data_IF_958565367157
#
_entry.id   IF_958565367157
#
_cell.length_a   1.000
_cell.length_b   1.000
_cell.length_c   1.000
_cell.angle_alpha   90.00
_cell.angle_beta   90.00
_cell.angle_gamma   90.00
#
_symmetry.space_group_name_H-M   'P 1'
#
loop_
_entity.id
_entity.type
_entity.pdbx_description
1 polymer ?
#
# COMPACT_ATOMS: atom_id res chain seq x y z
N UNK A 1 13.15 13.91 16.26
CA UNK A 1 14.76 12.61 16.62
C UNK A 1 15.80 13.24 15.42
N UNK A 2 16.72 13.20 15.25
CA UNK A 2 17.68 13.00 14.42
C UNK A 2 18.36 12.20 14.24
N UNK A 3 18.26 12.03 12.93
CA UNK A 3 18.50 10.38 12.69
C UNK A 3 19.81 10.82 11.31
N UNK A 4 20.74 9.83 11.33
CA UNK A 4 21.63 10.26 10.03
C UNK A 4 21.32 9.00 9.17
N UNK A 5 20.82 9.16 8.11
CA UNK A 5 20.92 8.17 6.64
C UNK A 5 21.96 8.39 5.55
N UNK A 6 22.23 7.37 4.71
CA UNK A 6 22.95 7.19 3.58
C UNK A 6 21.96 7.23 2.57
N UNK A 7 22.50 8.27 1.47
CA UNK A 7 21.50 8.51 0.77
C UNK A 7 22.32 8.51 -1.23
N UNK A 8 22.07 8.05 -2.00
CA UNK A 8 22.85 8.26 -3.07
C UNK A 8 23.03 10.01 -3.89
N UNK A 9 23.89 10.37 -4.44
CA UNK A 9 24.04 11.89 -4.47
C UNK A 9 22.98 12.47 -5.26
N UNK A 10 22.60 11.27 -6.36
CA UNK A 10 22.02 11.73 -7.37
C UNK A 10 20.07 11.62 -6.83
N UNK A 11 19.77 11.18 -5.41
CA UNK A 11 18.66 11.05 -4.48
C UNK A 11 18.71 12.19 -3.79
N UNK A 12 19.88 12.86 -3.45
CA UNK A 12 19.78 13.98 -2.66
C UNK A 12 19.68 14.99 -3.81
N UNK A 13 20.40 15.23 -4.96
CA UNK A 13 20.25 16.41 -5.89
C UNK A 13 18.99 16.54 -6.39
N UNK A 14 18.29 15.23 -6.82
CA UNK A 14 16.76 15.18 -6.69
C UNK A 14 15.86 15.39 -5.94
N UNK A 15 15.86 15.55 -4.76
CA UNK A 15 15.46 16.08 -3.40
C UNK A 15 15.45 17.48 -2.98
N UNK A 16 16.26 17.99 -3.44
CA UNK A 16 16.74 19.37 -3.56
C UNK A 16 15.54 20.11 -4.95
N UNK A 17 15.94 19.73 -5.83
CA UNK A 17 14.82 20.08 -7.05
C UNK A 17 13.57 20.39 -6.67
N UNK A 18 13.26 19.42 -6.12
CA UNK A 18 11.86 19.20 -5.99
C UNK A 18 11.12 19.79 -4.45
N UNK A 19 12.20 20.23 -3.35
CA UNK A 19 12.22 21.33 -2.49
C UNK A 19 12.23 22.51 -3.02
N UNK A 20 12.91 22.69 -3.83
CA UNK A 20 12.94 23.77 -4.56
C UNK A 20 11.88 24.47 -5.14
N UNK A 21 11.08 23.66 -5.98
CA UNK A 21 10.43 23.77 -6.97
C UNK A 21 8.99 23.80 -5.57
N UNK A 22 8.69 23.29 -4.69
CA UNK A 22 7.76 23.43 -3.71
C UNK A 22 7.87 24.69 -2.98
N UNK A 23 9.29 25.51 -3.16
CA UNK A 23 9.61 27.06 -2.10
C UNK A 23 10.25 26.24 -0.57
N UNK A 24 10.89 24.79 -0.59
CA UNK A 24 11.12 24.53 0.93
C UNK A 24 12.47 24.97 0.66
N UNK A 25 12.50 25.30 1.68
CA UNK A 25 14.26 25.61 2.62
C UNK A 25 15.42 24.20 2.43
N UNK A 26 14.43 23.30 2.00
CA UNK A 26 15.62 21.82 1.86
C UNK A 26 14.30 21.01 1.94
N UNK A 27 14.86 19.45 2.06
CA UNK A 27 13.89 18.43 1.36
C UNK A 27 13.94 17.53 2.53
N UNK A 28 13.89 18.18 3.91
CA UNK A 28 13.75 17.36 5.15
C UNK A 28 12.27 17.33 5.12
N UNK A 29 11.31 17.74 4.68
CA UNK A 29 9.69 17.60 4.52
C UNK A 29 9.49 16.39 3.85
N UNK A 30 10.38 16.52 2.89
CA UNK A 30 10.08 15.65 1.76
C UNK A 30 10.06 14.06 1.90
N UNK A 31 11.33 13.92 2.53
CA UNK A 31 11.86 12.57 3.42
C UNK A 31 10.91 12.39 4.28
N UNK A 32 10.40 13.27 5.10
CA UNK A 32 9.53 12.45 6.55
C UNK A 32 8.17 12.16 5.22
N UNK A 33 7.77 12.99 4.53
CA UNK A 33 6.80 12.81 3.61
C UNK A 33 6.86 11.33 2.85
N UNK A 34 8.01 10.84 2.72
CA UNK A 34 8.02 9.59 2.09
C UNK A 34 7.98 8.50 2.80
N UNK A 35 8.80 8.74 4.02
CA UNK A 35 8.75 7.40 5.14
C UNK A 35 7.39 7.12 5.42
N UNK A 36 6.75 8.27 5.56
CA UNK A 36 4.76 8.17 6.17
C UNK A 36 4.36 7.69 5.41
N UNK A 37 4.39 7.41 3.78
CA UNK A 37 3.76 7.24 2.85
C UNK A 37 4.39 5.80 2.58
N UNK A 38 5.39 5.31 2.94
CA UNK A 38 5.94 3.73 3.02
C UNK A 38 5.14 3.19 3.83
N UNK A 39 5.50 3.74 5.31
CA UNK A 39 4.65 2.91 6.36
C UNK A 39 3.21 2.89 6.16
N UNK A 40 2.65 3.75 5.66
CA UNK A 40 1.07 3.73 5.59
C UNK A 40 0.85 2.65 4.25
N UNK A 41 1.57 2.29 3.35
CA UNK A 41 1.51 1.60 2.46
C UNK A 41 1.70 0.30 2.63
N UNK A 42 2.79 -0.21 3.43
CA UNK A 42 3.24 -1.07 4.20
C UNK A 42 1.96 -2.07 5.47
N UNK A 43 1.54 -1.09 6.11
CA UNK A 43 0.57 -0.94 7.05
C UNK A 43 -0.69 -1.49 6.29
N UNK A 44 -1.16 -0.67 5.07
CA UNK A 44 -2.36 -1.60 4.25
C UNK A 44 -2.23 -2.59 3.68
N UNK A 45 -0.63 -3.10 2.86
CA UNK A 45 -0.39 -4.56 2.26
C UNK A 45 -0.35 -5.46 3.37
N UNK A 46 0.41 -5.40 4.88
CA UNK A 46 0.22 -6.54 5.51
C UNK A 46 -1.39 -6.34 6.09
N UNK A 47 -2.14 -5.63 6.12
CA UNK A 47 -3.78 -5.56 6.46
C UNK A 47 -4.22 -6.57 5.82
N UNK A 48 -4.01 -6.35 4.30
CA UNK A 48 -4.66 -6.99 3.33
C UNK A 48 -4.54 -8.10 3.27
N UNK A 49 -2.75 -8.59 3.13
CA UNK A 49 -2.46 -10.26 3.38
C UNK A 49 -3.22 -10.24 4.56
N UNK A 50 -3.11 -9.80 5.58
CA UNK A 50 -3.72 -10.92 6.79
C UNK A 50 -5.21 -11.12 6.70
N UNK A 51 -5.82 -9.85 6.25
CA UNK A 51 -7.20 -10.03 6.11
C UNK A 51 -7.38 -11.21 5.13
N UNK A 52 -6.54 -11.67 3.72
CA UNK A 52 -7.07 -12.32 2.73
C UNK A 52 -6.35 -13.52 3.21
N UNK A 53 -5.88 -13.87 4.25
CA UNK A 53 -5.38 -15.37 4.80
C UNK A 53 -6.40 -15.83 5.91
N UNK A 54 -6.68 -14.75 7.01
CA UNK A 54 -7.56 -15.04 7.51
C UNK A 54 -9.52 -15.83 6.75
N UNK A 55 -9.41 -15.38 5.56
CA UNK A 55 -10.52 -16.01 4.79
C UNK A 55 -10.53 -17.33 4.36
N UNK A 56 -8.80 -18.21 4.41
CA UNK A 56 -8.42 -18.97 3.65
C UNK A 56 -8.72 -20.03 4.74
N UNK A 57 -10.03 -21.16 4.54
CA UNK A 57 -10.46 -22.13 4.94
C UNK A 57 -11.44 -21.65 6.18
N UNK A 58 -11.89 -20.71 5.87
CA UNK A 58 -13.27 -20.28 5.82
C UNK A 58 -14.84 -20.62 5.64
N UNK A 59 -14.82 -21.21 4.81
CA UNK A 59 -15.80 -22.28 3.76
C UNK A 59 -15.23 -23.53 3.91
N UNK A 60 -16.38 -24.29 4.03
CA UNK A 60 -16.24 -26.08 4.09
C UNK A 60 -16.28 -25.92 2.25
N UNK A 61 -16.43 -27.11 2.06
CA UNK A 61 -16.53 -27.40 0.21
C UNK A 61 -17.86 -27.66 0.02
N UNK A 62 -19.22 -27.84 1.14
CA UNK A 62 -20.50 -27.61 0.66
C UNK A 62 -20.79 -26.25 0.34
N UNK A 63 -20.38 -25.09 1.84
CA UNK A 63 -20.38 -23.82 1.49
C UNK A 63 -19.72 -23.06 0.26
N UNK A 64 -18.32 -23.75 0.04
CA UNK A 64 -17.65 -23.27 -1.37
C UNK A 64 -18.28 -23.34 -2.61
N UNK A 65 -19.63 -24.39 -2.75
CA UNK A 65 -20.20 -24.54 -3.66
C UNK A 65 -21.12 -24.12 -3.86
N UNK A 66 -22.17 -23.67 -2.67
CA UNK A 66 -23.17 -23.10 -2.80
C UNK A 66 -23.23 -21.59 -2.89
N UNK A 67 -21.74 -20.73 -2.39
CA UNK A 67 -21.21 -19.73 -2.88
C UNK A 67 -21.17 -19.53 -4.40
N UNK A 68 -20.09 -20.14 -4.90
CA UNK A 68 -19.72 -20.29 -6.31
C UNK A 68 -21.01 -20.09 -6.95
N UNK A 69 -22.04 -20.86 -6.75
CA UNK A 69 -23.57 -20.85 -7.57
C UNK A 69 -24.30 -19.84 -7.31
N UNK A 70 -24.48 -18.91 -6.09
CA UNK A 70 -25.05 -17.56 -6.03
C UNK A 70 -24.03 -16.66 -6.68
N UNK A 71 -22.97 -16.94 -7.13
CA UNK A 71 -21.55 -15.64 -8.09
C UNK A 71 -22.03 -15.68 -9.28
N UNK A 72 -22.36 -17.02 -9.43
CA UNK A 72 -22.93 -17.58 -11.53
C UNK A 72 -24.15 -17.02 -11.38
N UNK A 73 -25.09 -17.61 -10.82
CA UNK A 73 -26.86 -16.77 -11.27
C UNK A 73 -26.25 -15.01 -11.16
N UNK A 74 -25.85 -14.41 -9.77
CA UNK A 74 -25.78 -12.96 -10.60
C UNK A 74 -24.83 -12.87 -12.21
N UNK A 75 -23.79 -13.22 -12.06
CA UNK A 75 -22.97 -12.93 -13.47
C UNK A 75 -24.16 -13.12 -15.05
N UNK A 76 -24.46 -14.41 -14.67
CA UNK A 76 -26.05 -14.78 -15.06
C UNK A 76 -27.02 -13.50 -15.63
N UNK A 77 -27.67 -12.76 -14.34
CA UNK A 77 -28.53 -12.17 -14.87
C UNK A 77 -27.40 -10.13 -14.86
N UNK A 78 -26.36 -10.21 -15.06
CA UNK A 78 -25.82 -9.36 -15.74
C UNK A 78 -25.10 -9.02 -17.11
N UNK A 79 -25.87 -10.06 -17.79
CA UNK A 79 -25.52 -10.32 -19.17
C UNK A 79 -26.54 -9.71 -20.15
#
# INVERSE_FOLDING_TARGET
MRTTIEIADGQRARLLEIAGARGEKGYSRLVQEAIELFLKERQRKDGMVKAALAQRGALNDDEADEFEARIQQIREDWR
#
